data_IF_709672675306
#
_entry.id   IF_709672675306
#
_cell.length_a   1.000
_cell.length_b   1.000
_cell.length_c   1.000
_cell.angle_alpha   90.00
_cell.angle_beta   90.00
_cell.angle_gamma   90.00
#
_symmetry.space_group_name_H-M   'P 1'
#
loop_
_entity.id
_entity.type
_entity.pdbx_description
1 polymer ?
#
# COMPACT_ATOMS: atom_id res chain seq x y z
N UNK A 1 -14.11 -15.46 -7.29
CA UNK A 1 -13.30 -14.61 -8.02
C UNK A 1 -12.15 -15.93 -8.39
N UNK A 2 -11.98 -15.77 -9.38
CA UNK A 2 -10.72 -17.14 -9.95
C UNK A 2 -9.83 -16.58 -9.10
N UNK A 3 -8.70 -17.18 -8.85
CA UNK A 3 -7.38 -17.11 -8.48
C UNK A 3 -6.58 -16.77 -9.97
N UNK A 4 -6.15 -15.33 -9.23
CA UNK A 4 -5.08 -15.01 -10.59
C UNK A 4 -3.77 -14.09 -9.54
N UNK A 5 -2.48 -14.03 -10.71
CA UNK A 5 -1.64 -13.40 -10.49
C UNK A 5 -1.39 -12.65 -11.90
N UNK A 6 -0.56 -11.66 -11.44
CA UNK A 6 -0.46 -10.43 -12.16
C UNK A 6 1.26 -9.75 -12.39
N UNK A 7 1.76 -9.78 -12.72
CA UNK A 7 2.92 -9.35 -12.66
C UNK A 7 3.39 -7.96 -13.21
N UNK A 8 4.00 -7.17 -12.94
CA UNK A 8 3.92 -5.64 -13.35
C UNK A 8 5.24 -4.80 -13.87
N UNK A 9 6.30 -4.73 -14.26
CA UNK A 9 7.23 -4.15 -14.63
C UNK A 9 7.25 -2.55 -13.63
N UNK A 10 8.13 -1.94 -13.15
CA UNK A 10 7.93 -0.87 -12.27
C UNK A 10 8.31 0.20 -13.29
N UNK A 11 8.90 -0.16 -14.61
CA UNK A 11 8.45 1.10 -15.64
C UNK A 11 6.73 0.93 -16.50
N UNK A 12 6.24 0.39 -16.23
CA UNK A 12 4.86 -0.44 -16.77
C UNK A 12 4.04 1.01 -16.44
N UNK A 13 4.41 1.28 -14.90
CA UNK A 13 3.48 2.14 -13.22
C UNK A 13 3.93 3.74 -13.78
N UNK A 14 2.79 4.19 -13.45
CA UNK A 14 3.10 5.65 -13.77
C UNK A 14 3.89 6.14 -12.59
N UNK A 15 4.92 7.29 -13.66
CA UNK A 15 6.26 8.01 -12.41
C UNK A 15 5.65 9.37 -12.73
N UNK A 16 6.24 10.07 -12.01
CA UNK A 16 6.37 12.14 -12.52
C UNK A 16 7.67 12.01 -10.96
N UNK A 17 7.80 13.17 -11.73
CA UNK A 17 8.76 13.83 -9.97
C UNK A 17 8.30 15.37 -10.08
N UNK A 18 8.09 15.95 -9.06
CA UNK A 18 7.69 17.49 -8.59
C UNK A 18 8.49 17.36 -7.44
N UNK A 19 9.04 18.79 -7.80
CA UNK A 19 9.81 19.55 -6.34
C UNK A 19 11.20 18.35 -6.07
N UNK A 20 11.81 17.99 -6.94
CA UNK A 20 12.97 16.82 -6.86
C UNK A 20 12.31 15.81 -6.16
N UNK A 21 10.87 15.39 -5.78
CA UNK A 21 10.45 13.98 -5.32
C UNK A 21 9.97 13.19 -6.43
N UNK A 22 10.50 12.08 -6.56
CA UNK A 22 10.50 10.84 -7.69
C UNK A 22 9.14 10.19 -7.25
N UNK A 23 8.14 10.17 -7.86
CA UNK A 23 6.86 9.22 -7.29
C UNK A 23 6.70 8.27 -8.51
N UNK A 24 5.97 7.36 -7.80
CA UNK A 24 5.50 6.25 -8.43
C UNK A 24 3.93 5.68 -8.22
N UNK A 25 3.23 5.73 -8.95
CA UNK A 25 1.38 5.40 -8.70
C UNK A 25 1.85 3.47 -8.91
N UNK A 26 1.82 2.74 -7.78
CA UNK A 26 2.17 1.51 -7.57
C UNK A 26 0.53 0.90 -8.09
N UNK A 27 -0.77 1.42 -7.69
CA UNK A 27 -1.71 0.73 -7.51
C UNK A 27 -3.01 1.67 -7.53
N UNK A 28 -4.19 1.71 -8.04
CA UNK A 28 -5.61 2.66 -7.69
C UNK A 28 -4.60 3.60 -8.95
N UNK A 29 -5.54 5.28 -8.59
CA UNK A 29 -5.55 6.64 -8.83
C UNK A 29 -5.09 7.51 -8.08
N UNK A 30 -4.38 8.69 -8.52
CA UNK A 30 -3.81 9.43 -7.68
C UNK A 30 -3.35 10.54 -9.08
N UNK A 31 -3.59 11.93 -8.50
CA UNK A 31 -3.22 13.01 -9.57
C UNK A 31 -3.62 13.08 -10.68
N UNK A 32 -4.70 12.71 -11.14
CA UNK A 32 -4.93 12.44 -12.68
C UNK A 32 -4.46 11.40 -13.41
N UNK A 33 -3.51 10.43 -12.52
CA UNK A 33 -3.12 9.30 -13.23
C UNK A 33 -3.89 7.96 -12.63
N UNK A 34 -3.81 6.88 -13.29
CA UNK A 34 -4.15 6.06 -13.19
C UNK A 34 -3.16 4.49 -13.27
N UNK A 35 -3.11 3.57 -12.50
CA UNK A 35 -1.91 2.38 -12.32
C UNK A 35 -2.90 1.32 -13.31
N UNK A 36 -1.66 0.57 -13.67
CA UNK A 36 -2.65 -0.66 -14.89
C UNK A 36 -2.88 -1.82 -13.81
N UNK A 37 -2.19 -2.14 -12.54
CA UNK A 37 -2.59 -2.47 -11.52
C UNK A 37 -4.27 -2.76 -11.24
N UNK A 38 -4.66 -3.97 -11.14
CA UNK A 38 -5.71 -4.29 -11.16
C UNK A 38 -6.59 -4.12 -9.61
N UNK A 39 -7.13 -3.37 -9.37
CA UNK A 39 -7.53 -3.24 -7.83
C UNK A 39 -9.14 -3.69 -7.45
N UNK A 40 -9.26 -4.19 -6.44
CA UNK A 40 -11.16 -4.07 -6.06
C UNK A 40 -11.77 -3.06 -5.43
N UNK A 41 -11.36 -2.44 -5.09
CA UNK A 41 -11.73 -1.15 -4.53
C UNK A 41 -11.17 0.17 -5.00
N UNK A 42 -11.78 1.08 -4.60
CA UNK A 42 -10.80 3.03 -4.95
C UNK A 42 -9.92 2.68 -3.94
N UNK A 43 -8.80 3.07 -3.93
CA UNK A 43 -7.14 3.44 -3.70
C UNK A 43 -6.69 4.13 -4.20
N UNK A 44 -5.92 4.35 -3.75
CA UNK A 44 -4.14 5.01 -4.47
C UNK A 44 -3.07 4.05 -3.23
N UNK A 45 -2.01 3.59 -4.03
CA UNK A 45 -0.91 3.24 -3.71
C UNK A 45 0.40 4.13 -4.34
N UNK A 46 1.05 4.73 -3.59
CA UNK A 46 2.58 5.95 -4.11
C UNK A 46 3.86 5.61 -3.40
N UNK A 47 4.40 5.19 -4.32
CA UNK A 47 5.85 5.25 -3.60
C UNK A 47 6.60 6.83 -4.18
N UNK A 48 6.82 7.22 -2.84
CA UNK A 48 8.07 8.56 -2.95
C UNK A 48 9.43 8.47 -2.78
N UNK A 49 10.10 8.57 -3.25
CA UNK A 49 11.78 8.76 -2.72
C UNK A 49 11.85 10.23 -2.53
N UNK A 50 12.52 10.94 -1.64
CA UNK A 50 12.38 12.02 -0.98
C UNK A 50 13.67 12.99 -0.84
N UNK A 51 14.57 13.11 -1.34
CA UNK A 51 15.71 13.68 -1.29
C UNK A 51 15.42 15.01 0.03
N UNK A 52 16.65 15.11 1.15
CA UNK A 52 16.37 16.12 1.92
C UNK A 52 15.87 17.28 1.78
N UNK A 53 14.51 17.68 2.31
CA UNK A 53 14.27 19.35 2.30
C UNK A 53 12.70 19.41 1.40
N UNK A 54 13.06 18.02 0.62
CA UNK A 54 11.62 18.07 -0.56
C UNK A 54 10.27 18.37 0.26
N UNK A 55 9.24 18.09 -0.31
CA UNK A 55 7.87 18.33 0.21
C UNK A 55 6.91 17.57 -0.97
N UNK A 56 6.20 16.71 -0.51
CA UNK A 56 4.87 15.95 -1.06
C UNK A 56 3.65 16.35 -0.67
N UNK A 57 2.71 16.26 -1.15
CA UNK A 57 1.25 16.60 -0.59
C UNK A 57 0.72 15.06 -0.56
N UNK A 58 -0.25 14.88 0.34
CA UNK A 58 -1.12 12.97 0.51
C UNK A 58 -2.26 13.60 -0.39
N UNK A 59 -2.43 13.12 -1.39
CA UNK A 59 -3.62 13.00 -2.15
C UNK A 59 -4.77 12.83 -1.26
N UNK A 60 -6.10 13.74 -1.66
CA UNK A 60 -7.10 14.03 -0.50
C UNK A 60 -8.43 13.48 -1.14
N UNK A 61 -8.44 12.93 -1.93
CA UNK A 61 -9.98 12.60 -2.56
C UNK A 61 -10.33 11.53 -2.25
N UNK A 62 -9.46 10.50 -1.24
CA UNK A 62 -10.40 9.30 -0.27
C UNK A 62 -10.55 9.81 0.78
N UNK A 63 -11.28 9.22 2.04
CA UNK A 63 -11.86 9.73 3.31
C UNK A 63 -10.78 8.90 4.26
N UNK A 64 -10.21 7.75 3.57
CA UNK A 64 -8.52 7.15 4.84
C UNK A 64 -7.61 6.98 3.33
N UNK A 65 -6.91 7.68 4.51
CA UNK A 65 -5.25 7.91 4.22
C UNK A 65 -4.20 7.78 5.04
N UNK A 66 -3.09 7.27 4.87
CA UNK A 66 -1.91 6.50 5.63
C UNK A 66 -0.78 7.45 5.22
N UNK A 67 0.30 8.15 5.71
CA UNK A 67 2.27 7.98 4.94
C UNK A 67 2.51 6.55 6.09
N UNK A 68 3.20 5.77 5.62
CA UNK A 68 4.46 4.78 6.11
C UNK A 68 5.83 5.18 5.75
N UNK A 69 6.69 5.61 6.65
CA UNK A 69 8.30 5.77 6.21
C UNK A 69 8.51 4.70 6.48
N UNK A 70 9.43 4.38 5.03
CA UNK A 70 9.81 2.80 4.79
C UNK A 70 11.75 3.33 4.89
N UNK A 71 12.09 4.78 4.95
CA UNK A 71 13.21 4.90 5.43
C UNK A 71 13.31 6.37 5.78
N UNK A 72 14.12 6.92 6.67
CA UNK A 72 14.72 8.02 6.78
C UNK A 72 13.77 8.88 7.83
N UNK A 73 13.93 9.94 7.89
CA UNK A 73 12.66 10.49 8.52
C UNK A 73 11.95 12.02 8.25
N UNK A 74 10.99 12.05 8.40
CA UNK A 74 9.80 13.23 7.68
C UNK A 74 9.25 13.61 8.95
N UNK A 75 8.84 14.92 8.71
CA UNK A 75 7.85 15.90 9.21
C UNK A 75 6.50 16.11 8.90
N UNK A 76 5.31 15.77 9.74
CA UNK A 76 4.28 16.11 8.95
C UNK A 76 3.59 16.63 10.23
N UNK A 77 2.78 17.92 9.76
CA UNK A 77 2.16 18.29 10.61
C UNK A 77 3.05 18.88 11.58
N UNK A 78 4.25 19.61 12.34
CA UNK A 78 5.06 19.78 13.11
C UNK A 78 5.56 18.50 13.64
N UNK A 79 5.34 17.52 13.40
CA UNK A 79 5.92 15.99 14.09
C UNK A 79 6.87 15.29 13.20
N UNK A 80 7.95 14.95 14.07
CA UNK A 80 8.75 14.54 13.32
C UNK A 80 8.56 12.56 13.34
N UNK A 81 8.35 11.93 12.17
CA UNK A 81 8.38 10.51 12.15
C UNK A 81 9.43 9.84 11.26
N UNK A 82 10.08 8.72 12.02
CA UNK A 82 11.05 7.86 11.57
C UNK A 82 11.00 6.61 10.92
N UNK A 83 11.73 5.79 10.16
CA UNK A 83 11.18 4.58 9.75
C UNK A 83 10.39 3.14 10.62
N UNK A 84 9.16 2.97 9.98
CA UNK A 84 8.91 2.13 10.50
C UNK A 84 7.19 3.17 10.80
N UNK A 85 7.05 3.92 10.89
CA UNK A 85 5.82 4.95 11.35
C UNK A 85 5.13 4.64 10.41
N UNK A 86 3.85 4.61 11.15
CA UNK A 86 2.77 4.57 10.25
C UNK A 86 1.64 5.65 10.32
N UNK A 87 1.74 7.10 9.88
CA UNK A 87 0.70 8.33 10.50
C UNK A 87 -0.95 7.91 9.53
N UNK A 88 -1.73 8.00 9.92
CA UNK A 88 -2.82 7.65 9.84
C UNK A 88 -3.62 9.58 10.03
N UNK A 89 -4.20 9.66 8.75
CA UNK A 89 -4.55 11.19 8.71
C UNK A 89 -6.06 11.13 8.89
N UNK A 90 -6.60 12.33 9.49
CA UNK A 90 -8.24 12.48 9.70
C UNK A 90 -8.74 12.47 8.47
N UNK A 91 -9.36 12.40 7.97
CA UNK A 91 -10.63 12.66 6.96
C UNK A 91 -10.80 14.05 6.82
N UNK A 92 -10.38 14.43 5.55
CA UNK A 92 -10.47 15.74 4.92
C UNK A 92 -9.11 16.80 5.04
N UNK A 93 -8.18 16.40 6.22
CA UNK A 93 -7.11 17.20 6.46
C UNK A 93 -5.89 17.05 5.51
N UNK A 94 -6.00 18.43 4.68
CA UNK A 94 -4.26 18.50 4.07
C UNK A 94 -3.49 17.81 4.70
N UNK A 95 -2.62 17.46 4.17
CA UNK A 95 -1.64 17.00 4.69
C UNK A 95 -0.15 16.86 3.59
N UNK A 96 0.92 17.16 3.66
CA UNK A 96 2.29 17.26 3.08
C UNK A 96 3.57 16.52 3.99
N UNK A 97 4.18 16.31 3.26
CA UNK A 97 5.25 15.13 3.84
C UNK A 97 6.42 16.12 3.75
N UNK A 98 7.53 16.61 4.87
CA UNK A 98 8.49 17.14 4.65
C UNK A 98 10.04 16.41 4.89
N UNK A 99 10.64 16.13 3.61
CA UNK A 99 11.68 14.86 4.11
C UNK A 99 12.73 15.71 5.06
N UNK A 100 13.09 15.27 5.90
CA UNK A 100 14.38 15.81 6.96
C UNK A 100 15.86 15.38 6.65
N UNK A 101 15.82 14.26 6.23
CA UNK A 101 17.12 13.63 5.49
C UNK A 101 16.41 12.64 4.57
N UNK A 102 17.19 12.00 3.76
CA UNK A 102 16.77 11.45 1.90
C UNK A 102 15.84 10.39 2.86
N UNK A 103 14.50 10.28 2.46
CA UNK A 103 13.62 9.54 2.50
C UNK A 103 12.83 8.88 1.37
N UNK A 104 11.92 7.53 1.62
CA UNK A 104 11.52 6.84 0.69
C UNK A 104 10.28 6.91 1.93
N UNK A 105 8.46 7.15 1.44
CA UNK A 105 7.39 6.99 2.00
C UNK A 105 6.51 6.51 0.85
N UNK A 106 5.66 5.17 1.94
CA UNK A 106 4.80 4.84 0.94
C UNK A 106 3.38 5.69 1.01
N UNK A 107 2.37 6.74 0.35
CA UNK A 107 1.52 7.36 0.59
C UNK A 107 0.29 5.92 0.31
N UNK A 108 -0.74 5.84 1.07
CA UNK A 108 -2.06 4.94 0.91
C UNK A 108 -3.11 5.93 1.01
N UNK A 109 -3.76 5.48 0.72
CA UNK A 109 -5.48 5.45 0.89
C UNK A 109 -6.56 5.02 -0.27
N UNK A 110 -7.45 4.80 0.22
CA UNK A 110 -8.92 4.36 -0.11
C UNK A 110 -10.14 5.10 0.47
N UNK A 111 -11.26 4.08 -0.07
CA UNK A 111 -12.57 4.52 0.54
C UNK A 111 -12.86 3.36 1.75
N UNK A 112 -13.34 3.23 2.54
CA UNK A 112 -14.05 2.22 3.60
C UNK A 112 -14.66 1.29 2.88
N UNK A 113 -14.25 -0.12 3.08
CA UNK A 113 -14.66 -1.03 2.66
C UNK A 113 -15.83 -1.51 3.80
N UNK A 114 -15.85 -0.90 4.81
CA UNK A 114 -16.97 -1.83 5.83
C UNK A 114 -15.89 -3.01 7.03
N UNK A 115 -16.54 -3.61 7.39
CA UNK A 115 -15.95 -4.60 8.57
C UNK A 115 -15.51 -5.75 7.68
N UNK A 116 -13.87 -5.94 8.19
CA UNK A 116 -12.87 -6.83 7.62
C UNK A 116 -12.36 -8.11 8.64
N UNK A 117 -12.68 -9.12 8.68
CA UNK A 117 -11.48 -10.03 9.55
C UNK A 117 -10.42 -10.20 8.59
N UNK A 118 -9.03 -10.08 9.12
CA UNK A 118 -7.57 -10.36 9.08
C UNK A 118 -7.22 -11.19 9.60
N UNK A 119 -6.91 -12.10 9.44
CA UNK A 119 -5.95 -13.64 9.68
C UNK A 119 -4.83 -13.81 8.67
N UNK A 120 -3.55 -13.19 9.62
CA UNK A 120 -2.35 -13.30 9.11
C UNK A 120 -2.51 -12.73 7.48
N UNK A 121 -2.43 -13.11 6.12
CA UNK A 121 -2.72 -12.68 4.99
C UNK A 121 -3.77 -12.55 4.28
N UNK A 122 -4.62 -13.04 4.82
CA UNK A 122 -5.92 -13.25 4.64
C UNK A 122 -7.22 -12.17 5.37
N UNK A 123 -8.04 -11.75 4.23
CA UNK A 123 -8.75 -10.60 4.28
C UNK A 123 -9.93 -10.76 3.79
N UNK A 124 -11.01 -10.77 4.72
CA UNK A 124 -12.33 -11.24 4.06
C UNK A 124 -13.79 -10.38 4.82
N UNK A 125 -14.36 -10.29 4.50
CA UNK A 125 -16.35 -9.84 4.57
C UNK A 125 -16.80 -11.18 6.17
N UNK A 126 -16.28 -12.26 6.06
CA UNK A 126 -17.02 -13.40 7.07
C UNK A 126 -15.66 -14.56 7.16
N UNK A 127 -15.93 -14.95 8.39
CA UNK A 127 -14.79 -15.33 9.34
C UNK A 127 -14.85 -16.69 8.53
N UNK A 128 -15.95 -17.56 8.30
CA UNK A 128 -16.18 -18.33 7.72
C UNK A 128 -15.36 -18.69 6.52
N UNK A 129 -15.17 -17.83 5.78
CA UNK A 129 -14.40 -17.71 4.82
C UNK A 129 -12.80 -17.97 5.30
N UNK A 130 -11.90 -16.99 6.22
CA UNK A 130 -10.90 -16.97 6.72
C UNK A 130 -10.39 -18.31 7.29
N UNK A 131 -11.75 -19.05 7.73
CA UNK A 131 -10.80 -20.36 8.25
C UNK A 131 -11.19 -21.38 7.00
N UNK A 132 -11.80 -21.53 5.89
CA UNK A 132 -11.90 -21.93 4.94
C UNK A 132 -10.30 -21.92 4.34
N UNK A 133 -10.35 -20.39 4.28
CA UNK A 133 -9.07 -19.73 3.54
C UNK A 133 -7.19 -20.71 4.12
N UNK A 134 -7.54 -20.58 5.38
CA UNK A 134 -6.62 -21.07 6.40
C UNK A 134 -6.41 -22.59 5.78
N UNK A 135 -7.53 -23.47 5.69
CA UNK A 135 -7.70 -25.06 5.90
C UNK A 135 -7.04 -25.29 4.35
N UNK A 136 -7.29 -24.46 3.29
CA UNK A 136 -7.50 -24.86 1.67
C UNK A 136 -5.68 -24.62 1.89
N UNK A 137 -5.09 -23.43 2.34
CA UNK A 137 -3.65 -23.00 2.46
C UNK A 137 -2.45 -23.65 2.93
N UNK A 138 -3.28 -24.62 4.23
CA UNK A 138 -3.02 -25.78 4.83
C UNK A 138 -2.68 -26.89 4.17
N UNK A 139 -3.78 -27.64 3.69
CA UNK A 139 -4.34 -28.74 2.66
C UNK A 139 -2.98 -28.28 1.41
N UNK A 140 -3.02 -27.53 0.91
CA UNK A 140 -1.88 -27.21 -0.35
C UNK A 140 -3.09 -26.86 -1.59
N UNK A 141 -4.64 -26.58 -1.29
CA UNK A 141 -5.24 -26.45 -2.16
C UNK A 141 -5.44 -25.22 -2.72
N UNK A 142 -4.39 -24.16 -2.73
CA UNK A 142 -4.54 -23.03 -3.28
C UNK A 142 -3.48 -23.11 -4.60
N UNK A 143 -4.03 -22.59 -5.49
CA UNK A 143 -2.76 -22.80 -6.61
C UNK A 143 -2.19 -21.79 -6.11
N UNK A 144 -0.58 -22.29 -6.57
CA UNK A 144 0.70 -21.11 -6.40
C UNK A 144 0.83 -20.59 -7.74
N UNK A 145 1.38 -19.30 -8.06
CA UNK A 145 1.77 -19.11 -9.53
C UNK A 145 2.84 -19.84 -10.23
N UNK A 146 2.50 -20.35 -11.35
CA UNK A 146 3.26 -21.17 -12.57
C UNK A 146 4.86 -21.33 -12.25
N UNK A 147 5.53 -20.43 -12.30
CA UNK A 147 6.82 -20.11 -11.88
C UNK A 147 7.51 -19.67 -10.60
N UNK A 148 6.85 -19.82 -9.74
CA UNK A 148 7.08 -19.76 -8.04
C UNK A 148 5.78 -20.61 -7.09
N UNK A 149 6.64 -22.05 -7.27
CA UNK A 149 5.74 -22.78 -6.28
C UNK A 149 6.99 -23.81 -5.72
N UNK A 150 8.35 -23.37 -5.74
CA UNK A 150 8.88 -23.72 -4.39
C UNK A 150 9.14 -23.43 -3.17
N UNK A 151 9.05 -22.29 -3.02
CA UNK A 151 8.58 -21.93 -1.82
C UNK A 151 7.61 -20.91 -1.17
N UNK A 152 6.88 -21.33 0.01
CA UNK A 152 5.93 -20.72 0.24
C UNK A 152 5.82 -20.91 2.05
N UNK A 153 5.39 -19.48 2.53
CA UNK A 153 5.52 -19.24 4.00
C UNK A 153 3.78 -20.37 4.25
N UNK A 154 4.52 -20.87 5.59
CA UNK A 154 3.02 -21.62 6.25
C UNK A 154 2.61 -21.15 6.81
N UNK A 155 1.35 -21.80 7.14
CA UNK A 155 0.32 -20.45 7.72
C UNK A 155 0.86 -20.81 9.27
N UNK A 156 1.14 -19.49 10.23
CA UNK A 156 1.54 -19.67 11.93
C UNK A 156 0.88 -20.84 12.78
N UNK A 157 1.20 -21.68 12.67
CA UNK A 157 0.39 -22.66 14.04
C UNK A 157 0.86 -21.52 15.29
N UNK A 158 -0.20 -21.20 16.03
CA UNK A 158 -0.28 -20.56 17.29
C UNK A 158 -0.34 -22.16 18.09
#
# INVERSE_FOLDING_TARGET
MEPSFAHHEGADLPAWEEGHVRSRLIAGDAFGLRATVKTQSPLFCIHAAMPRGTRTVVPNHYSERAAHVSAGRVEIGGRIFGTGDMIVFKQGADAAVLALEPATVMLIGGEPLGERFIDWNFVSSSRERIEQAKADWSAGRMKLPDLDHEEFALYPVK
#
